data_IF_320208887144
#
_entry.id   IF_320208887144
#
_cell.length_a   1.000
_cell.length_b   1.000
_cell.length_c   1.000
_cell.angle_alpha   90.00
_cell.angle_beta   90.00
_cell.angle_gamma   90.00
#
_symmetry.space_group_name_H-M   'P 1'
#
loop_
_entity.id
_entity.type
_entity.pdbx_description
1 polymer ?
#
# COMPACT_ATOMS: atom_id res chain seq x y z
N UNK A 1 -2.26 -14.08 -22.02
CA UNK A 1 -2.99 -13.41 -22.66
C UNK A 1 -2.77 -12.22 -23.35
N UNK A 2 -2.87 -11.54 -24.35
CA UNK A 2 -2.76 -10.62 -25.00
C UNK A 2 -4.08 -9.44 -24.34
N UNK A 3 -3.13 -8.45 -23.38
CA UNK A 3 -4.49 -7.22 -22.73
C UNK A 3 -4.40 -6.00 -24.18
N UNK A 4 -5.96 -6.62 -24.11
CA UNK A 4 -6.77 -5.32 -24.78
C UNK A 4 -6.87 -3.89 -24.24
N UNK A 5 -5.85 -2.93 -24.54
CA UNK A 5 -5.71 -1.53 -23.79
C UNK A 5 -6.85 -0.50 -24.30
N UNK A 6 -7.33 0.04 -22.99
CA UNK A 6 -8.31 0.61 -23.11
C UNK A 6 -7.38 2.46 -23.14
N UNK A 7 -7.59 3.04 -24.15
CA UNK A 7 -6.80 4.54 -24.37
C UNK A 7 -7.50 5.02 -22.91
N UNK A 8 -6.52 6.15 -22.67
CA UNK A 8 -7.01 7.23 -21.50
C UNK A 8 -5.51 7.57 -20.97
N UNK A 9 -5.83 8.82 -19.69
CA UNK A 9 -4.32 9.39 -18.84
C UNK A 9 -4.08 8.77 -18.52
N UNK A 10 -4.35 7.48 -17.53
CA UNK A 10 -3.61 6.58 -17.06
C UNK A 10 -3.02 5.85 -17.62
N UNK A 11 -3.35 5.24 -19.27
CA UNK A 11 -2.45 4.24 -19.83
C UNK A 11 -1.56 5.01 -20.71
N UNK A 12 -1.50 6.42 -20.86
CA UNK A 12 -0.66 7.22 -21.32
C UNK A 12 0.27 7.60 -20.85
N UNK A 13 -0.32 7.80 -19.17
CA UNK A 13 1.19 7.97 -18.37
C UNK A 13 2.01 6.96 -17.83
N UNK A 14 1.30 5.68 -18.16
CA UNK A 14 2.16 4.11 -17.67
C UNK A 14 3.05 4.01 -18.73
N UNK A 15 2.41 4.55 -19.93
CA UNK A 15 3.34 4.21 -21.34
C UNK A 15 4.40 4.99 -21.40
N UNK A 16 4.32 6.28 -21.01
CA UNK A 16 5.43 7.42 -21.59
C UNK A 16 5.84 8.10 -20.57
N UNK A 17 5.72 7.59 -19.59
CA UNK A 17 6.55 8.72 -18.26
C UNK A 17 7.33 7.01 -17.53
N UNK A 18 8.19 7.41 -16.66
CA UNK A 18 8.57 6.00 -15.57
C UNK A 18 7.55 5.48 -14.56
N UNK A 19 6.62 6.80 -14.38
CA UNK A 19 5.37 6.32 -13.39
C UNK A 19 4.98 5.08 -13.53
N UNK A 20 4.99 3.94 -12.77
CA UNK A 20 4.10 2.97 -12.63
C UNK A 20 2.69 2.66 -12.12
N UNK A 21 1.59 2.13 -12.84
CA UNK A 21 0.07 2.14 -12.27
C UNK A 21 -0.08 0.56 -11.90
N UNK A 22 -0.45 0.80 -10.66
CA UNK A 22 -0.58 -0.63 -9.74
C UNK A 22 -2.63 -0.33 -9.44
N UNK A 23 -2.90 -1.54 -9.30
CA UNK A 23 -4.93 -1.42 -8.64
C UNK A 23 -4.65 -1.68 -7.17
N UNK A 24 -5.63 -0.40 -6.78
CA UNK A 24 -5.93 -0.90 -5.36
C UNK A 24 -6.69 -1.73 -4.93
N UNK A 25 -7.26 -3.19 -5.50
CA UNK A 25 -8.06 -4.31 -5.34
C UNK A 25 -7.30 -5.03 -5.72
N UNK A 26 -7.81 -6.79 -4.97
CA UNK A 26 -7.48 -7.72 -5.63
C UNK A 26 -8.98 -8.57 -5.51
N UNK A 27 -9.89 -8.19 -6.32
CA UNK A 27 -11.02 -8.24 -7.31
C UNK A 27 -10.29 -8.64 -8.24
N UNK A 28 -10.69 -9.83 -8.89
CA UNK A 28 -10.03 -10.39 -10.27
C UNK A 28 -10.42 -9.30 -10.89
N UNK A 29 -11.73 -9.12 -11.38
CA UNK A 29 -12.39 -8.45 -12.17
C UNK A 29 -12.05 -7.31 -12.29
N UNK A 30 -12.15 -6.36 -11.11
CA UNK A 30 -11.16 -4.85 -11.00
C UNK A 30 -9.98 -4.57 -11.98
N UNK A 31 -9.46 -5.92 -11.22
CA UNK A 31 -7.66 -6.23 -11.55
C UNK A 31 -7.36 -5.73 -13.09
N UNK A 32 -7.77 -6.93 -14.21
CA UNK A 32 -8.94 -7.14 -15.39
C UNK A 32 -8.71 -5.87 -16.03
N UNK A 33 -9.59 -5.29 -15.64
CA UNK A 33 -9.93 -4.06 -16.17
C UNK A 33 -8.69 -2.98 -15.97
N UNK A 34 -8.27 -2.61 -14.94
CA UNK A 34 -7.21 -2.08 -14.69
C UNK A 34 -5.85 -2.14 -15.67
N UNK A 35 -5.72 -3.42 -15.85
CA UNK A 35 -4.54 -3.81 -16.47
C UNK A 35 -4.60 -3.54 -18.20
N UNK A 36 -6.31 -2.99 -18.40
CA UNK A 36 -6.75 -2.79 -19.58
C UNK A 36 -5.88 -1.10 -19.89
N UNK A 37 -6.12 -0.22 -18.25
CA UNK A 37 -5.15 0.62 -18.10
C UNK A 37 -3.90 1.26 -18.20
N UNK A 38 -3.01 -0.15 -18.36
CA UNK A 38 -1.74 0.08 -17.95
C UNK A 38 -1.48 -0.85 -16.40
N UNK A 39 -2.04 -1.01 -15.54
CA UNK A 39 -1.45 -1.61 -14.30
C UNK A 39 -0.42 -2.58 -14.70
N UNK A 40 0.38 -3.01 -13.37
CA UNK A 40 1.18 -3.53 -13.79
C UNK A 40 1.59 -4.34 -12.32
N UNK A 41 0.79 -3.78 -11.37
CA UNK A 41 0.68 -4.31 -10.16
C UNK A 41 -0.95 -4.17 -9.87
N UNK A 42 -0.73 -4.70 -7.80
CA UNK A 42 -1.94 -4.54 -7.65
C UNK A 42 -1.87 -4.81 -5.85
N UNK A 43 -2.55 -3.47 -5.11
CA UNK A 43 -2.19 -3.84 -3.70
C UNK A 43 -3.79 -4.32 -2.65
N UNK A 44 -3.84 -5.50 -2.32
CA UNK A 44 -4.17 -5.79 -1.01
C UNK A 44 -4.33 -5.10 0.56
N UNK A 45 -5.01 -5.04 1.28
CA UNK A 45 -4.97 -4.90 2.61
C UNK A 45 -6.66 -5.65 3.30
N UNK A 46 -6.53 -5.35 4.72
CA UNK A 46 -8.06 -6.28 5.84
C UNK A 46 -9.25 -5.75 4.83
N UNK A 47 -9.04 -4.06 5.02
CA UNK A 47 -9.98 -3.68 4.32
C UNK A 47 -10.97 -3.48 3.02
N UNK A 48 -9.74 -4.03 2.37
CA UNK A 48 -10.01 -4.48 0.67
C UNK A 48 -9.89 -5.53 0.67
N UNK A 49 -8.91 -7.27 1.28
CA UNK A 49 -9.79 -8.22 1.00
C UNK A 49 -11.08 -8.48 2.16
N UNK A 50 -11.44 -7.71 2.80
CA UNK A 50 -13.33 -8.10 3.51
C UNK A 50 -14.00 -7.31 2.28
N UNK A 51 -13.66 -5.94 1.86
CA UNK A 51 -14.75 -5.97 0.48
C UNK A 51 -14.80 -6.95 -0.42
N UNK A 52 -13.79 -7.09 -1.15
CA UNK A 52 -13.53 -8.42 -2.12
C UNK A 52 -14.02 -9.46 -2.03
N UNK A 53 -14.47 -10.01 -0.52
CA UNK A 53 -14.80 -11.13 -0.08
C UNK A 53 -16.42 -11.10 0.06
N UNK A 54 -16.75 -9.59 0.46
CA UNK A 54 -17.81 -9.49 1.12
C UNK A 54 -18.82 -9.01 -0.47
N UNK A 55 -18.41 -8.45 -1.62
CA UNK A 55 -18.73 -8.59 -2.67
C UNK A 55 -19.36 -9.45 -3.67
N UNK A 56 -18.73 -10.42 -3.52
CA UNK A 56 -18.50 -11.59 -3.99
C UNK A 56 -18.72 -12.75 -2.92
N UNK A 57 -20.42 -12.75 -2.64
CA UNK A 57 -20.54 -13.79 -1.54
C UNK A 57 -20.91 -15.12 -1.74
N UNK A 58 -21.46 -14.93 -2.93
CA UNK A 58 -21.91 -15.98 -4.14
C UNK A 58 -20.75 -17.07 -4.57
N UNK A 59 -19.50 -16.47 -4.16
CA UNK A 59 -18.45 -17.37 -4.53
C UNK A 59 -17.26 -17.68 -3.09
N UNK A 60 -17.63 -16.34 -2.29
CA UNK A 60 -16.58 -17.01 -0.57
C UNK A 60 -17.68 -17.82 0.11
N UNK A 61 -19.11 -17.62 0.26
CA UNK A 61 -19.56 -17.97 1.34
C UNK A 61 -19.65 -19.40 0.86
N UNK A 62 -19.65 -20.20 0.06
CA UNK A 62 -19.34 -21.81 -0.43
C UNK A 62 -18.30 -22.25 0.46
N UNK A 63 -17.14 -20.88 -0.55
CA UNK A 63 -15.83 -21.82 0.04
C UNK A 63 -15.32 -21.56 1.59
N UNK A 64 -15.90 -20.95 2.15
CA UNK A 64 -15.72 -20.57 3.64
C UNK A 64 -16.47 -21.99 4.26
N UNK A 65 -17.61 -22.23 3.60
CA UNK A 65 -18.58 -23.33 4.25
C UNK A 65 -17.37 -24.96 3.89
N UNK A 66 -17.02 -25.11 2.77
CA UNK A 66 -15.65 -26.03 2.29
C UNK A 66 -14.80 -26.10 3.52
N UNK A 67 -13.97 -25.00 3.62
CA UNK A 67 -12.68 -24.66 4.20
C UNK A 67 -13.36 -24.94 5.81
N UNK A 68 -14.38 -24.70 6.58
CA UNK A 68 -14.68 -25.27 7.73
C UNK A 68 -14.83 -26.83 7.63
N UNK A 69 -14.79 -27.87 6.65
CA UNK A 69 -15.10 -29.17 6.85
C UNK A 69 -12.98 -29.41 6.31
N UNK A 70 -12.16 -28.76 5.93
CA UNK A 70 -11.35 -28.89 5.29
C UNK A 70 -10.59 -29.06 6.55
N UNK A 71 -11.04 -27.86 7.14
CA UNK A 71 -10.21 -27.45 8.65
C UNK A 71 -11.25 -27.72 9.79
N UNK A 72 -11.40 -28.59 10.28
CA UNK A 72 -12.27 -29.03 11.07
C UNK A 72 -12.44 -28.54 12.77
N UNK A 73 -10.78 -28.09 13.16
CA UNK A 73 -10.14 -27.50 14.27
C UNK A 73 -9.64 -26.15 14.08
N UNK A 74 -10.15 -25.54 13.04
CA UNK A 74 -9.38 -24.07 12.68
C UNK A 74 -10.75 -23.33 13.34
N UNK A 75 -10.03 -21.80 13.68
CA UNK A 75 -10.54 -20.77 14.06
C UNK A 75 -11.11 -20.38 13.13
N UNK A 76 -12.46 -19.14 13.72
CA UNK A 76 -12.73 -18.43 12.40
C UNK A 76 -11.86 -17.75 11.87
N UNK A 77 -10.68 -16.96 12.32
CA UNK A 77 -9.76 -16.22 12.28
C UNK A 77 -8.89 -16.88 11.13
N UNK A 78 -8.41 -18.22 11.56
CA UNK A 78 -7.72 -19.11 10.68
C UNK A 78 -8.34 -19.42 9.01
N UNK A 79 -9.60 -19.52 8.94
CA UNK A 79 -10.67 -20.06 8.41
C UNK A 79 -10.77 -18.51 7.39
N UNK A 80 -10.77 -17.41 7.81
CA UNK A 80 -11.16 -16.02 7.12
C UNK A 80 -9.32 -15.86 6.91
N UNK A 81 -8.45 -15.77 6.83
CA UNK A 81 -7.13 -15.87 6.26
C UNK A 81 -6.61 -16.62 5.20
N UNK A 82 -7.26 -17.97 5.54
CA UNK A 82 -7.54 -18.86 4.47
C UNK A 82 -7.32 -18.58 3.20
N UNK A 83 -9.18 -17.63 3.50
CA UNK A 83 -9.43 -17.10 1.83
C UNK A 83 -8.63 -16.13 1.76
N UNK A 84 -8.42 -15.26 2.63
CA UNK A 84 -7.55 -14.20 2.00
C UNK A 84 -6.41 -14.43 0.69
N UNK A 85 -5.74 -15.54 2.07
CA UNK A 85 -4.74 -16.03 0.93
C UNK A 85 -5.21 -16.86 -0.37
N UNK A 86 -6.48 -17.62 -0.65
CA UNK A 86 -6.64 -17.49 -2.00
C UNK A 86 -7.34 -16.59 -2.88
N UNK A 87 -8.14 -15.83 -2.15
CA UNK A 87 -8.14 -14.13 -3.06
C UNK A 87 -6.27 -13.89 -3.12
N UNK A 88 -5.91 -13.82 -3.11
CA UNK A 88 -4.01 -13.37 -3.32
C UNK A 88 -3.51 -13.93 -4.41
N UNK A 89 -4.13 -15.65 -4.42
CA UNK A 89 -3.39 -16.19 -5.14
C UNK A 89 -4.16 -15.95 -6.77
N UNK A 90 -5.59 -15.48 -6.51
CA UNK A 90 -6.04 -15.63 -7.36
C UNK A 90 -5.26 -13.82 -8.45
N UNK A 91 -5.16 -13.12 -7.62
CA UNK A 91 -5.12 -11.98 -8.19
C UNK A 91 -3.42 -11.90 -8.54
N UNK A 92 -2.66 -12.55 -7.75
CA UNK A 92 -1.54 -13.06 -8.02
C UNK A 92 -1.23 -13.38 -9.41
N UNK A 93 -2.00 -14.45 -9.95
CA UNK A 93 -1.69 -15.58 -10.88
C UNK A 93 -2.08 -14.39 -12.06
N UNK A 94 -2.85 -13.55 -12.06
CA UNK A 94 -3.38 -12.51 -13.34
C UNK A 94 -1.66 -11.84 -13.59
N UNK A 95 -1.13 -11.19 -12.63
CA UNK A 95 -0.04 -10.65 -12.79
C UNK A 95 1.13 -11.11 -13.01
N UNK A 96 1.17 -12.39 -12.90
CA UNK A 96 2.41 -12.80 -13.16
C UNK A 96 3.17 -13.19 -14.68
N UNK A 97 2.44 -13.18 -15.92
CA UNK A 97 2.96 -12.86 -16.89
C UNK A 97 3.56 -11.41 -16.97
N UNK A 98 3.20 -10.38 -16.25
CA UNK A 98 3.75 -9.05 -16.47
C UNK A 98 5.23 -9.31 -15.02
N UNK A 99 5.16 -10.07 -14.40
CA UNK A 99 6.20 -10.20 -12.98
C UNK A 99 7.63 -10.93 -14.22
N UNK A 100 7.51 -11.58 -14.99
CA UNK A 100 8.03 -12.56 -15.62
C UNK A 100 8.85 -11.87 -16.89
N UNK A 101 8.28 -11.41 -17.56
CA UNK A 101 8.26 -10.20 -18.13
C UNK A 101 9.36 -9.24 -18.05
N UNK A 102 8.88 -8.67 -17.00
CA UNK A 102 9.70 -7.20 -16.48
C UNK A 102 10.66 -7.82 -15.11
N UNK A 103 11.05 -9.10 -15.34
CA UNK A 103 12.40 -9.90 -14.32
C UNK A 103 11.88 -9.06 -12.56
N UNK A 104 10.84 -9.31 -12.44
CA UNK A 104 10.35 -8.88 -11.18
C UNK A 104 10.26 -7.57 -10.79
N UNK A 105 10.35 -6.38 -11.49
CA UNK A 105 10.30 -5.22 -11.42
C UNK A 105 8.69 -5.00 -11.22
N UNK A 106 7.79 -5.44 -11.96
CA UNK A 106 6.82 -5.03 -11.95
C UNK A 106 5.76 -6.41 -11.82
N UNK A 107 4.49 -6.55 -11.81
CA UNK A 107 3.67 -7.84 -12.20
C UNK A 107 3.73 -8.61 -10.55
N UNK A 108 3.36 -7.56 -9.39
CA UNK A 108 3.64 -7.97 -8.11
C UNK A 108 1.85 -8.00 -7.53
N UNK A 109 1.97 -8.87 -6.44
CA UNK A 109 0.51 -8.56 -6.01
C UNK A 109 0.61 -8.23 -4.53
N UNK A 110 0.72 -6.96 -3.74
CA UNK A 110 0.87 -6.86 -2.64
C UNK A 110 -0.01 -6.92 -1.40
N UNK A 111 -0.18 -8.45 -0.58
CA UNK A 111 -0.64 -8.58 0.45
C UNK A 111 0.07 -8.50 1.87
N UNK A 112 -1.00 -7.88 2.71
CA UNK A 112 -0.34 -7.49 4.15
C UNK A 112 -0.50 -8.16 4.83
N UNK A 113 0.21 -8.09 6.19
CA UNK A 113 0.56 -9.07 7.39
C UNK A 113 -0.57 -8.72 8.42
N UNK A 114 -1.60 -9.49 8.83
CA UNK A 114 -2.06 -9.71 10.22
C UNK A 114 -2.00 -8.50 11.29
N UNK A 115 -3.05 -7.78 11.02
CA UNK A 115 -2.64 -6.73 12.08
C UNK A 115 -2.76 -6.59 13.94
N UNK A 116 -3.18 -7.82 13.82
CA UNK A 116 -3.00 -8.22 15.25
C UNK A 116 -1.86 -8.75 15.95
N UNK A 117 -0.36 -8.60 14.54
CA UNK A 117 0.76 -8.94 14.74
C UNK A 117 1.43 -8.24 14.95
N UNK A 118 1.12 -6.63 15.15
CA UNK A 118 1.56 -5.60 14.96
C UNK A 118 2.25 -5.13 16.37
N UNK A 119 2.50 -5.56 17.47
CA UNK A 119 3.35 -5.93 18.58
C UNK A 119 4.41 -6.74 18.42
N UNK A 120 4.80 -7.50 17.24
CA UNK A 120 5.88 -8.40 17.47
C UNK A 120 6.50 -8.49 16.28
N UNK A 121 7.87 -7.74 16.24
CA UNK A 121 8.60 -7.85 14.87
C UNK A 121 8.89 -9.13 14.02
N UNK A 122 9.28 -10.07 15.37
CA UNK A 122 9.58 -11.74 15.08
C UNK A 122 8.08 -11.96 14.20
N UNK A 123 7.26 -12.09 14.63
CA UNK A 123 5.67 -12.65 14.16
C UNK A 123 5.25 -12.06 12.64
N UNK A 124 5.44 -10.55 12.36
CA UNK A 124 5.56 -10.19 11.69
C UNK A 124 6.63 -10.16 10.20
N UNK A 125 7.58 -10.45 10.79
CA UNK A 125 8.78 -11.07 9.57
C UNK A 125 8.39 -12.28 9.39
N UNK A 126 7.94 -13.22 10.04
CA UNK A 126 7.40 -15.14 10.08
C UNK A 126 6.63 -15.08 9.35
N UNK A 127 5.60 -14.07 9.35
CA UNK A 127 4.13 -14.02 8.44
C UNK A 127 4.63 -13.41 7.07
N UNK A 128 5.53 -12.76 6.97
CA UNK A 128 5.59 -12.38 5.75
C UNK A 128 6.80 -12.90 4.77
N UNK A 129 7.24 -14.04 5.51
CA UNK A 129 7.92 -14.95 4.95
C UNK A 129 6.87 -15.93 4.18
N UNK A 130 6.12 -16.27 5.39
CA UNK A 130 5.35 -17.24 4.79
C UNK A 130 4.18 -17.14 4.00
N UNK A 131 4.27 -15.91 3.62
CA UNK A 131 3.14 -15.28 2.60
C UNK A 131 3.97 -14.79 1.11
N UNK A 132 5.34 -14.52 1.43
CA UNK A 132 6.10 -14.67 0.34
C UNK A 132 6.08 -15.68 -0.86
N UNK A 133 6.02 -17.09 0.05
CA UNK A 133 6.12 -18.26 -0.45
C UNK A 133 4.99 -18.54 -0.90
N UNK A 134 4.08 -18.32 -0.86
CA UNK A 134 2.48 -18.64 -1.40
C UNK A 134 2.89 -18.50 -2.92
N UNK A 135 3.43 -17.68 -3.72
CA UNK A 135 3.39 -17.05 -4.96
C UNK A 135 5.08 -16.32 -5.13
N UNK A 136 5.81 -16.45 -6.46
CA UNK A 136 6.58 -15.72 -6.23
C UNK A 136 6.60 -14.00 -6.52
N UNK A 137 5.76 -13.56 -6.84
CA UNK A 137 5.28 -12.32 -7.02
C UNK A 137 4.04 -11.76 -6.23
N UNK A 138 3.97 -12.03 -5.35
CA UNK A 138 3.80 -11.64 -3.66
C UNK A 138 4.89 -10.80 -3.19
N UNK A 139 4.62 -9.70 -2.98
CA UNK A 139 5.13 -8.42 -2.19
C UNK A 139 4.36 -8.28 -1.12
N UNK A 140 4.93 -8.04 0.40
CA UNK A 140 4.09 -8.41 1.61
C UNK A 140 4.32 -6.85 2.00
N UNK A 141 3.37 -6.40 2.52
CA UNK A 141 3.07 -5.37 3.53
C UNK A 141 2.75 -5.81 4.64
N UNK A 142 4.36 -4.71 5.70
CA UNK A 142 4.58 -3.98 6.75
C UNK A 142 4.32 -3.13 7.41
N UNK A 143 3.48 -2.81 8.51
CA UNK A 143 2.80 -1.35 9.14
C UNK A 143 4.18 -0.39 9.73
N UNK A 144 4.71 0.61 8.48
CA UNK A 144 5.59 1.52 9.72
C UNK A 144 5.43 2.22 11.07
N UNK A 145 5.27 0.67 11.96
CA UNK A 145 5.23 1.10 13.44
C UNK A 145 7.06 0.96 14.03
N UNK A 146 6.65 0.92 15.09
CA UNK A 146 8.53 1.21 15.88
C UNK A 146 8.76 -0.40 15.63
N UNK A 147 7.67 -1.26 16.07
CA UNK A 147 7.74 -2.91 15.88
C UNK A 147 8.14 -3.27 14.53
N UNK A 148 7.68 -2.84 13.44
CA UNK A 148 7.45 -2.35 12.36
C UNK A 148 8.77 -2.85 11.17
N UNK A 149 9.45 -1.22 12.15
CA UNK A 149 10.54 -1.10 11.25
C UNK A 149 11.65 -1.92 11.24
N UNK A 150 12.31 -3.20 12.71
CA UNK A 150 12.58 -4.03 12.90
C UNK A 150 12.00 -5.23 11.98
N UNK A 151 10.73 -5.49 12.05
CA UNK A 151 10.14 -6.36 11.09
C UNK A 151 10.80 -6.08 9.89
N UNK A 152 10.82 -5.37 9.25
CA UNK A 152 10.53 -5.02 7.68
C UNK A 152 12.44 -5.12 7.49
N UNK A 153 13.25 -5.12 8.04
CA UNK A 153 15.02 -5.30 8.14
C UNK A 153 14.86 -6.58 8.02
N UNK A 154 14.38 -7.23 8.99
CA UNK A 154 14.86 -9.12 9.11
C UNK A 154 13.37 -9.45 8.35
N UNK A 155 12.91 -9.42 7.78
CA UNK A 155 11.90 -10.15 6.30
C UNK A 155 12.84 -9.51 5.07
N UNK A 156 13.44 -8.41 4.92
CA UNK A 156 14.43 -8.26 3.82
C UNK A 156 15.20 -9.21 3.75
N UNK A 157 15.99 -9.13 4.44
CA UNK A 157 16.87 -9.91 4.87
C UNK A 157 16.61 -11.32 4.88
N UNK A 158 15.53 -11.86 5.17
CA UNK A 158 15.07 -13.43 4.59
C UNK A 158 14.77 -13.26 3.36
N UNK A 159 14.94 -12.48 2.31
CA UNK A 159 14.51 -12.49 1.09
C UNK A 159 13.17 -11.91 0.44
N UNK A 160 12.15 -11.34 1.76
CA UNK A 160 11.27 -11.09 1.12
C UNK A 160 11.04 -9.73 0.43
N UNK A 161 10.29 -9.51 -0.52
CA UNK A 161 10.18 -8.13 -1.12
C UNK A 161 8.99 -7.14 -0.55
N UNK A 162 9.39 -6.59 0.55
CA UNK A 162 8.43 -5.77 1.22
C UNK A 162 7.94 -4.50 0.36
N UNK A 163 6.30 -4.06 1.02
CA UNK A 163 5.71 -2.69 0.64
C UNK A 163 5.53 -2.28 2.13
N UNK A 164 6.04 -1.79 2.40
CA UNK A 164 6.06 -0.69 3.79
C UNK A 164 4.49 -0.13 3.52
N UNK A 165 3.73 0.06 4.59
CA UNK A 165 2.18 0.19 4.89
C UNK A 165 2.13 1.44 6.21
N UNK A 166 0.92 1.71 6.45
CA UNK A 166 1.04 2.67 7.87
C UNK A 166 1.61 3.39 7.72
N UNK A 167 2.23 4.46 6.76
CA UNK A 167 3.20 4.94 6.49
C UNK A 167 2.36 6.59 6.34
N UNK A 168 2.66 7.62 6.72
CA UNK A 168 2.33 9.25 5.97
C UNK A 168 2.63 10.00 6.42
N UNK A 169 4.30 9.71 6.66
CA UNK A 169 5.32 10.56 7.24
C UNK A 169 6.56 10.67 6.18
N UNK A 170 7.50 11.76 6.28
CA UNK A 170 8.45 11.64 5.25
C UNK A 170 9.32 10.82 6.35
N UNK A 171 9.32 10.99 7.87
CA UNK A 171 9.92 9.97 8.52
C UNK A 171 10.21 8.71 8.65
N UNK A 172 8.90 8.33 8.52
CA UNK A 172 8.32 6.88 8.55
C UNK A 172 8.36 6.42 6.90
N UNK A 173 8.74 7.24 5.92
CA UNK A 173 9.72 7.10 4.67
C UNK A 173 10.76 6.55 4.25
N UNK A 174 11.26 7.31 4.89
CA UNK A 174 12.90 7.45 5.16
C UNK A 174 13.42 6.20 6.19
N UNK A 175 13.19 5.96 7.46
CA UNK A 175 13.31 5.22 8.91
C UNK A 175 12.99 3.85 8.02
N UNK A 176 12.00 3.54 6.91
CA UNK A 176 11.56 2.33 6.57
C UNK A 176 12.20 1.69 5.58
N UNK A 177 12.73 2.92 4.37
CA UNK A 177 13.48 2.96 3.33
C UNK A 177 14.85 2.21 3.72
N UNK A 178 15.40 2.61 4.99
CA UNK A 178 16.74 2.82 5.52
C UNK A 178 16.34 1.13 6.09
N UNK A 179 16.12 0.68 6.56
CA UNK A 179 15.89 -0.51 7.41
C UNK A 179 15.35 -1.95 5.80
N UNK A 180 15.42 -1.19 5.34
CA UNK A 180 15.16 -2.14 3.29
C UNK A 180 16.59 -2.28 3.13
N UNK A 181 17.29 -1.20 2.86
CA UNK A 181 18.65 -1.23 2.86
C UNK A 181 19.56 -1.63 3.25
N UNK A 182 19.52 -1.57 4.87
CA UNK A 182 19.81 -2.28 5.76
C UNK A 182 20.04 -4.14 5.55
N UNK A 183 19.02 -4.21 5.60
CA UNK A 183 18.20 -5.91 4.61
C UNK A 183 19.11 -6.38 3.70
N UNK A 184 18.58 -5.49 2.92
CA UNK A 184 19.48 -5.59 1.51
C UNK A 184 20.95 -6.04 1.34
N UNK A 185 21.86 -5.04 2.22
CA UNK A 185 22.82 -5.00 2.61
C UNK A 185 23.38 -6.77 3.49
N UNK A 186 22.41 -6.57 4.36
CA UNK A 186 23.05 -7.84 4.84
C UNK A 186 22.71 -9.14 4.36
N UNK A 187 21.99 -9.33 3.28
CA UNK A 187 21.99 -10.37 2.19
C UNK A 187 23.40 -10.22 1.56
N UNK A 188 23.02 -9.16 0.56
CA UNK A 188 24.45 -8.43 -0.19
C UNK A 188 25.90 -9.45 0.78
N UNK A 189 26.39 -8.99 1.79
CA UNK A 189 27.37 -9.36 2.62
C UNK A 189 28.04 -11.05 2.86
N UNK A 190 26.36 -12.00 2.37
CA UNK A 190 26.43 -13.11 2.61
C UNK A 190 26.17 -13.75 1.58
N UNK A 191 26.36 -12.88 0.28
CA UNK A 191 26.20 -13.72 -1.06
C UNK A 191 25.02 -13.89 -1.01
N UNK A 192 23.98 -13.97 -0.78
CA UNK A 192 22.60 -14.13 -1.48
C UNK A 192 22.00 -12.98 -2.32
N UNK A 193 21.40 -14.04 -3.55
CA UNK A 193 20.67 -12.89 -4.59
C UNK A 193 19.44 -12.01 -3.71
N UNK A 194 20.13 -10.47 -4.71
CA UNK A 194 18.55 -9.78 -4.45
C UNK A 194 18.19 -9.19 -5.91
N UNK A 195 18.63 -9.28 -6.80
CA UNK A 195 18.26 -9.24 -7.87
C UNK A 195 17.19 -9.21 -8.42
N UNK A 196 15.99 -9.95 -8.03
CA UNK A 196 14.42 -9.74 -8.27
C UNK A 196 14.01 -9.50 -7.19
N UNK A 197 14.66 -8.84 -5.96
CA UNK A 197 13.62 -7.98 -5.15
C UNK A 197 13.49 -6.47 -5.62
N UNK A 198 12.03 -6.47 -5.72
CA UNK A 198 11.56 -5.02 -5.81
C UNK A 198 11.01 -4.61 -4.56
N UNK A 199 11.30 -3.82 -3.37
CA UNK A 199 10.49 -3.29 -2.13
C UNK A 199 10.35 -1.94 -2.28
N UNK A 200 8.99 -2.06 -1.61
CA UNK A 200 8.27 -0.79 -2.10
C UNK A 200 8.29 -0.13 -0.63
N UNK A 201 7.83 1.60 -0.65
CA UNK A 201 7.61 2.32 0.31
C UNK A 201 6.49 3.00 0.05
N UNK A 202 5.28 2.62 0.50
CA UNK A 202 4.08 3.31 0.38
C UNK A 202 3.54 4.70 1.42
N UNK A 203 3.35 5.48 0.74
CA UNK A 203 2.90 6.42 1.73
C UNK A 203 1.39 7.08 1.37
N UNK A 204 0.40 6.76 2.39
CA UNK A 204 -1.00 6.69 2.54
C UNK A 204 -0.94 8.28 1.78
N UNK A 205 -1.23 8.78 1.40
CA UNK A 205 -1.39 10.72 1.03
C UNK A 205 -2.74 10.91 1.35
N UNK A 206 -3.86 10.42 0.77
CA UNK A 206 -5.32 10.75 1.09
C UNK A 206 -5.47 10.56 2.54
N UNK A 207 -5.01 9.63 3.48
CA UNK A 207 -5.07 9.40 4.64
C UNK A 207 -4.18 10.30 6.21
N UNK A 208 -3.12 10.92 4.85
CA UNK A 208 -2.32 11.87 5.84
C UNK A 208 -3.35 12.92 5.57
N UNK A 209 -3.99 13.85 4.28
CA UNK A 209 -4.94 14.68 3.81
C UNK A 209 -6.24 14.41 5.11
N UNK A 210 -6.67 13.75 5.35
CA UNK A 210 -7.68 13.21 6.28
C UNK A 210 -7.79 13.28 7.56
N UNK A 211 -6.31 12.97 8.25
CA UNK A 211 -5.47 13.32 9.82
C UNK A 211 -5.55 14.95 9.77
N UNK A 212 -4.77 15.57 8.53
CA UNK A 212 -4.17 16.90 9.46
C UNK A 212 -6.15 17.65 8.93
N UNK A 213 -6.69 17.56 7.88
CA UNK A 213 -7.95 18.07 8.12
C UNK A 213 -8.90 17.97 9.39
N UNK A 214 -8.49 16.68 10.03
CA UNK A 214 -9.15 16.55 11.33
C UNK A 214 -8.73 17.01 12.84
N UNK A 215 -7.04 17.51 12.84
CA UNK A 215 -6.39 17.99 13.52
C UNK A 215 -6.75 19.41 13.37
N UNK A 216 -6.86 19.73 12.14
CA UNK A 216 -7.19 21.54 12.11
C UNK A 216 -8.52 22.02 12.36
N UNK A 217 -9.50 21.13 12.43
CA UNK A 217 -10.79 21.36 12.75
C UNK A 217 -10.92 21.38 14.25
N UNK A 218 -10.30 19.90 15.01
CA UNK A 218 -10.00 19.86 15.99
C UNK A 218 -9.49 21.33 16.84
N UNK A 219 -8.52 21.74 16.36
CA UNK A 219 -7.82 23.05 16.89
C UNK A 219 -7.99 24.22 16.46
N UNK A 220 -9.40 24.05 15.99
CA UNK A 220 -10.19 25.24 15.78
C UNK A 220 -9.13 26.10 14.44
N UNK A 221 -8.49 26.02 13.73
CA UNK A 221 -7.86 26.88 12.69
C UNK A 221 -8.37 27.36 11.49
N UNK A 222 -8.37 28.48 11.51
CA UNK A 222 -9.30 29.09 10.13
C UNK A 222 -8.14 29.07 8.86
N UNK A 223 -8.49 28.06 7.85
CA UNK A 223 -7.07 27.68 6.76
C UNK A 223 -7.97 27.66 5.53
N UNK A 224 -7.50 27.84 4.62
CA UNK A 224 -8.02 27.56 2.94
C UNK A 224 -8.23 26.00 3.18
N UNK A 225 -9.31 25.32 2.74
CA UNK A 225 -9.55 23.52 2.69
C UNK A 225 -9.11 23.31 1.36
N UNK A 226 -8.57 24.37 0.58
CA UNK A 226 -8.31 23.72 -0.37
C UNK A 226 -6.37 23.64 -0.53
N UNK A 227 -5.92 24.24 0.47
CA UNK A 227 -4.69 23.94 0.92
C UNK A 227 -4.76 22.81 1.33
N UNK A 228 -5.37 22.16 2.50
CA UNK A 228 -5.28 21.12 3.19
C UNK A 228 -5.49 19.23 2.28
N UNK A 229 -5.92 19.80 1.22
CA UNK A 229 -5.74 18.79 -0.13
C UNK A 229 -4.27 18.76 -0.72
N UNK A 230 -3.26 19.15 -0.12
CA UNK A 230 -1.45 19.21 -0.48
C UNK A 230 -0.65 18.21 0.40
N UNK A 231 -1.61 17.79 1.90
CA UNK A 231 -0.63 17.58 2.82
C UNK A 231 -0.05 16.43 2.09
N UNK A 232 -0.73 15.45 1.56
CA UNK A 232 0.07 14.25 1.25
C UNK A 232 0.96 14.26 0.22
N UNK A 233 0.45 15.04 -0.65
CA UNK A 233 1.19 15.52 -2.57
C UNK A 233 2.44 16.07 -1.48
N UNK A 234 2.56 17.41 -0.80
CA UNK A 234 4.05 17.78 -0.42
C UNK A 234 4.87 16.71 0.38
N UNK A 235 4.08 15.91 1.26
CA UNK A 235 5.14 14.92 1.92
C UNK A 235 5.61 13.63 1.17
N UNK A 236 5.21 13.63 -0.07
CA UNK A 236 5.36 12.37 -0.62
C UNK A 236 6.26 12.82 -2.24
N UNK A 237 6.46 14.02 -2.28
CA UNK A 237 7.52 14.77 -2.71
C UNK A 237 8.75 15.38 -2.18
N UNK A 238 8.66 15.43 -0.86
CA UNK A 238 9.93 15.35 -0.09
C UNK A 238 10.56 14.29 0.62
N UNK A 239 10.06 13.15 0.43
CA UNK A 239 10.18 11.96 0.80
C UNK A 239 10.95 11.03 -0.52
N UNK A 240 9.63 11.24 -1.84
CA UNK A 240 10.99 11.13 -2.71
C UNK A 240 11.98 11.62 -2.85
N UNK A 241 12.54 13.19 -2.70
CA UNK A 241 13.57 13.44 -3.02
C UNK A 241 14.67 13.22 -1.51
N UNK A 242 14.34 12.86 -0.34
CA UNK A 242 15.18 11.94 0.71
C UNK A 242 15.47 10.40 0.07
N UNK A 243 14.70 10.29 -0.55
CA UNK A 243 15.07 8.88 -1.16
C UNK A 243 16.39 8.93 -2.03
N UNK A 244 16.16 10.01 -3.40
CA UNK A 244 17.14 10.03 -4.26
C UNK A 244 18.08 10.40 -3.58
N UNK A 245 18.42 11.75 -2.69
CA UNK A 245 19.15 11.99 -1.84
C UNK A 245 20.29 11.12 -1.22
N UNK A 246 19.67 10.23 -0.46
CA UNK A 246 20.03 8.64 0.13
C UNK A 246 20.51 7.62 -0.85
N UNK A 247 20.05 7.66 -1.68
CA UNK A 247 20.31 6.48 -2.86
C UNK A 247 19.66 5.52 -2.35
N UNK A 248 18.37 5.24 -1.46
CA UNK A 248 17.56 4.43 -1.29
C UNK A 248 16.84 3.06 -2.76
N UNK A 249 16.76 2.48 -2.56
CA UNK A 249 16.69 1.32 -3.95
C UNK A 249 15.17 1.13 -4.02
N UNK A 250 14.61 1.53 -2.60
CA UNK A 250 12.64 0.76 -2.63
C UNK A 250 12.33 2.16 -3.48
N UNK A 251 11.48 1.89 -4.11
CA UNK A 251 10.05 2.79 -4.68
C UNK A 251 9.41 3.27 -4.12
N UNK A 252 8.88 4.25 -4.18
CA UNK A 252 7.97 5.01 -3.57
C UNK A 252 6.67 4.56 -4.18
N UNK A 253 5.76 4.64 -3.54
CA UNK A 253 4.20 4.35 -3.39
C UNK A 253 3.17 4.96 -3.30
N UNK A 254 2.33 5.86 -4.17
CA UNK A 254 1.35 6.54 -3.41
C UNK A 254 -0.19 5.94 -3.67
N UNK A 255 -0.92 6.00 -2.64
CA UNK A 255 -1.93 4.84 -2.03
C UNK A 255 -3.14 5.75 -1.30
N UNK A 256 -4.45 5.25 -1.20
CA UNK A 256 -5.44 6.05 -0.76
C UNK A 256 -5.84 7.47 -0.78
N UNK A 257 -5.89 7.40 -2.42
CA UNK A 257 -6.67 8.73 -2.97
C UNK A 257 -8.05 9.24 -2.63
N UNK A 258 -8.11 10.25 -2.50
CA UNK A 258 -9.06 11.91 -1.82
C UNK A 258 -9.31 12.20 -3.15
N UNK A 259 -8.15 12.68 -3.80
CA UNK A 259 -8.36 13.86 -5.17
C UNK A 259 -7.43 13.16 -6.31
N UNK A 260 -7.30 13.77 -7.49
CA UNK A 260 -6.64 13.66 -8.54
C UNK A 260 -5.41 13.70 -8.39
N UNK A 261 -4.71 15.22 -8.12
CA UNK A 261 -3.38 15.33 -7.48
C UNK A 261 -2.61 14.40 -6.72
N UNK A 262 -2.91 12.99 -6.11
CA UNK A 262 -2.46 11.99 -5.91
C UNK A 262 -1.92 11.23 -6.62
N UNK A 263 -2.46 11.52 -8.13
CA UNK A 263 -1.87 10.78 -9.37
C UNK A 263 -1.48 11.67 -10.18
N UNK A 264 -1.75 12.71 -10.57
CA UNK A 264 -1.06 13.81 -11.73
C UNK A 264 -0.22 14.57 -10.83
N UNK A 265 0.30 14.52 -9.84
CA UNK A 265 1.60 15.69 -9.01
C UNK A 265 2.67 14.57 -9.01
N UNK A 266 2.23 13.33 -8.81
CA UNK A 266 3.74 12.21 -8.99
C UNK A 266 4.30 11.68 -10.61
N UNK A 267 3.23 12.48 -11.72
CA UNK A 267 3.56 11.84 -13.10
C UNK A 267 5.09 11.94 -13.24
N UNK A 268 5.78 11.38 -14.14
CA UNK A 268 7.45 11.95 -14.61
C UNK A 268 8.26 11.24 -13.47
N UNK A 269 7.96 11.04 -12.17
CA UNK A 269 8.58 10.34 -11.49
C UNK A 269 8.76 8.75 -11.07
N UNK A 270 10.13 7.91 -10.89
CA UNK A 270 9.92 6.86 -10.96
C UNK A 270 9.44 6.74 -9.83
N UNK A 271 8.20 6.28 -9.22
CA UNK A 271 7.29 5.76 -8.62
C UNK A 271 6.00 4.79 -9.33
N UNK A 272 5.63 4.04 -8.19
CA UNK A 272 4.17 3.72 -8.19
C UNK A 272 2.85 5.07 -7.77
N UNK A 273 2.00 4.41 -8.76
CA UNK A 273 0.78 4.96 -8.30
C UNK A 273 -0.20 3.97 -8.07
N UNK A 274 -1.27 4.27 -6.65
CA UNK A 274 -2.56 2.84 -6.87
C UNK A 274 -3.46 3.61 -6.12
N UNK A 275 -4.73 3.69 -7.57
CA UNK A 275 -5.45 4.33 -6.87
C UNK A 275 -6.06 3.17 -6.94
N UNK A 276 -7.52 3.39 -5.52
CA UNK A 276 -8.78 2.78 -5.56
C UNK A 276 -9.42 2.88 -7.49
N UNK A 277 -9.70 1.18 -7.64
CA UNK A 277 -9.73 1.16 -8.83
C UNK A 277 -11.45 2.16 -9.18
N UNK A 278 -12.32 2.85 -8.15
CA UNK A 278 -13.03 3.79 -8.84
C UNK A 278 -12.53 5.50 -8.84
N UNK A 279 -11.02 5.89 -8.37
CA UNK A 279 -10.64 6.51 -9.21
C UNK A 279 -9.74 6.10 -10.64
N UNK A 280 -9.20 4.74 -10.23
CA UNK A 280 -8.52 4.34 -11.91
C UNK A 280 -9.42 4.81 -12.90
N UNK A 281 -10.94 3.92 -12.83
CA UNK A 281 -11.46 4.46 -13.81
C UNK A 281 -11.83 5.85 -14.21
N UNK A 282 -12.48 6.74 -13.00
CA UNK A 282 -12.74 8.01 -13.33
C UNK A 282 -11.55 8.95 -14.04
N UNK A 283 -10.49 8.80 -13.42
CA UNK A 283 -9.38 8.95 -14.22
C UNK A 283 -8.72 8.82 -15.75
N UNK A 284 -9.21 7.29 -16.07
CA UNK A 284 -8.99 7.13 -17.28
C UNK A 284 -9.63 7.08 -18.45
N UNK A 285 -11.49 7.27 -17.98
CA UNK A 285 -12.43 7.72 -18.56
C UNK A 285 -12.86 9.17 -18.85
N UNK A 286 -11.05 9.82 -18.39
CA UNK A 286 -11.53 11.44 -18.36
C UNK A 286 -10.45 12.19 -19.79
N UNK A 287 -10.65 13.34 -19.94
CA UNK A 287 -9.58 14.29 -20.93
C UNK A 287 -8.80 14.88 -19.99
N UNK A 288 -8.30 14.33 -19.08
CA UNK A 288 -7.23 14.93 -18.46
C UNK A 288 -6.23 14.52 -18.94
N UNK A 289 -5.29 15.58 -19.49
CA UNK A 289 -3.89 16.26 -20.04
C UNK A 289 -2.61 15.12 -18.80
N UNK A 290 -2.10 14.62 -19.64
CA UNK A 290 -0.94 14.13 -18.91
C UNK A 290 0.49 14.66 -19.26
N UNK A 291 0.69 15.65 -17.66
CA UNK A 291 2.03 16.01 -17.44
C UNK A 291 3.08 15.59 -16.65
N UNK A 292 4.45 15.62 -16.61
CA UNK A 292 5.09 15.60 -15.89
C UNK A 292 5.20 16.05 -15.10
N UNK A 293 4.84 16.31 -13.28
CA UNK A 293 4.70 17.06 -12.20
C UNK A 293 5.08 17.23 -11.35
N UNK A 294 6.19 15.71 -11.20
CA UNK A 294 7.16 14.97 -10.05
C UNK A 294 7.94 15.91 -9.63
N UNK A 295 8.80 16.33 -10.29
CA UNK A 295 10.14 17.54 -9.96
C UNK A 295 9.05 19.22 -9.68
N UNK A 296 7.92 19.44 -10.30
CA UNK A 296 7.09 20.70 -10.05
C UNK A 296 6.96 21.02 -8.64
N UNK A 297 7.40 22.02 -7.80
CA UNK A 297 7.34 22.26 -6.47
C UNK A 297 6.03 22.61 -6.09
N UNK A 298 5.25 22.18 -4.90
CA UNK A 298 4.00 22.92 -4.08
C UNK A 298 4.23 24.14 -4.03
N UNK A 299 3.50 24.61 -4.56
CA UNK A 299 3.23 26.66 -4.22
C UNK A 299 3.07 27.03 -2.89
N UNK A 300 3.91 27.85 -3.26
CA UNK A 300 4.81 28.50 -1.86
C UNK A 300 3.58 28.90 -0.87
N UNK A 301 2.56 29.70 -1.14
CA UNK A 301 1.15 29.80 -0.46
C UNK A 301 0.78 29.00 0.14
N UNK A 302 0.45 27.62 -0.61
CA UNK A 302 0.17 26.36 0.05
C UNK A 302 0.88 26.05 0.85
N UNK A 303 2.51 25.61 0.62
CA UNK A 303 3.51 25.07 2.06
C UNK A 303 3.47 26.28 2.89
N UNK A 304 3.30 27.68 2.49
CA UNK A 304 2.96 28.46 4.23
C UNK A 304 1.76 28.36 4.77
N UNK A 305 0.92 28.16 4.15
CA UNK A 305 -0.38 27.39 5.20
C UNK A 305 -0.01 25.81 5.63
N UNK A 306 0.48 24.79 5.16
CA UNK A 306 0.88 23.63 5.89
C UNK A 306 1.81 23.94 6.95
N UNK A 307 2.43 24.32 6.80
CA UNK A 307 3.84 24.77 7.78
C UNK A 307 3.37 25.56 8.80
N UNK A 308 2.04 25.91 8.66
CA UNK A 308 1.87 26.40 10.08
C UNK A 308 1.10 25.38 11.06
N UNK A 309 0.68 23.90 10.70
CA UNK A 309 0.04 23.28 11.43
C UNK A 309 0.99 22.56 12.17
N UNK A 310 1.31 22.61 13.25
CA UNK A 310 2.23 21.68 14.09
C UNK A 310 2.50 20.28 13.58
N UNK A 311 1.09 19.60 13.42
CA UNK A 311 1.18 18.25 12.84
C UNK A 311 1.31 17.90 11.71
N UNK A 312 1.23 19.23 10.62
CA UNK A 312 1.54 18.79 9.49
C UNK A 312 3.20 18.84 9.36
N UNK A 313 3.78 19.76 10.22
CA UNK A 313 5.36 19.72 10.41
C UNK A 313 5.91 18.36 10.73
N UNK A 314 5.34 17.61 11.40
CA UNK A 314 6.04 16.36 11.76
C UNK A 314 5.84 15.49 10.94
N UNK A 315 4.81 15.41 10.53
CA UNK A 315 4.76 14.46 9.43
C UNK A 315 5.41 14.88 7.86
N UNK A 316 6.08 16.11 7.86
CA UNK A 316 7.05 16.45 6.73
C UNK A 316 8.49 16.45 7.02
N UNK A 317 8.60 16.93 7.83
CA UNK A 317 10.13 16.73 8.28
C UNK A 317 11.26 15.30 8.45
N UNK A 318 11.86 15.40 7.42
CA UNK A 318 12.93 13.84 8.02
C UNK A 318 13.17 13.12 8.87
N UNK A 319 13.26 14.31 10.23
CA UNK A 319 13.40 13.87 11.29
C UNK A 319 12.02 14.47 12.43
N UNK A 320 11.28 14.51 12.30
CA UNK A 320 9.83 15.25 12.49
C UNK A 320 9.42 14.12 13.63
N UNK A 321 9.47 12.79 13.18
CA UNK A 321 8.97 11.88 14.22
C UNK A 321 10.46 10.91 14.58
N UNK A 322 10.72 10.39 15.44
CA UNK A 322 11.13 9.09 16.28
C UNK A 322 10.36 7.89 16.11
N UNK A 323 11.03 6.47 15.57
CA UNK A 323 10.03 5.45 15.39
C UNK A 323 9.33 4.92 16.32
N UNK A 324 9.44 5.74 17.66
CA UNK A 324 8.88 5.43 18.58
C UNK A 324 7.24 6.20 18.83
N UNK A 325 7.42 7.16 18.31
CA UNK A 325 6.38 8.45 18.03
C UNK A 325 5.56 7.82 16.97
N UNK A 326 6.00 6.60 16.30
CA UNK A 326 5.11 6.60 14.84
C UNK A 326 3.80 5.63 15.18
N UNK A 327 3.97 5.40 16.52
CA UNK A 327 3.08 4.29 17.04
C UNK A 327 1.80 5.04 17.41
N UNK A 328 2.82 6.43 17.99
CA UNK A 328 1.62 7.09 18.29
C UNK A 328 0.71 8.52 17.64
N UNK A 329 1.31 8.38 16.61
CA UNK A 329 0.72 8.93 15.48
C UNK A 329 -0.78 8.57 15.02
N UNK A 330 -1.46 9.90 14.67
CA UNK A 330 -3.16 9.85 14.76
C UNK A 330 -3.42 8.62 13.45
N UNK A 331 -2.56 9.20 12.22
CA UNK A 331 -2.96 8.38 11.25
C UNK A 331 -2.59 7.32 10.92
N UNK A 332 -1.78 6.72 12.12
CA UNK A 332 -0.72 5.28 12.30
C UNK A 332 -2.19 4.91 13.12
N UNK A 333 -2.72 5.49 14.19
CA UNK A 333 -3.29 4.88 14.91
C UNK A 333 -5.03 4.48 14.30
N UNK A 334 -5.66 5.53 13.57
CA UNK A 334 -6.89 4.95 13.15
C UNK A 334 -6.80 4.01 12.05
N UNK A 335 -5.38 4.02 11.09
CA UNK A 335 -5.26 2.99 10.37
C UNK A 335 -5.24 1.70 10.94
N UNK A 336 -4.72 1.31 11.79
CA UNK A 336 -4.76 0.28 12.38
C UNK A 336 -5.68 -0.29 12.97
N UNK A 337 -6.25 0.65 13.44
CA UNK A 337 -7.91 0.20 14.39
C UNK A 337 -8.69 -0.14 13.12
N UNK A 338 -9.03 0.24 11.83
CA UNK A 338 -9.58 0.31 11.21
C UNK A 338 -9.16 -1.15 10.37
N UNK A 339 -7.89 -1.27 10.18
CA UNK A 339 -7.24 -2.84 9.58
C UNK A 339 -8.07 -3.88 10.79
N UNK A 340 -7.97 -3.67 11.95
CA UNK A 340 -8.11 -4.63 13.24
C UNK A 340 -9.56 -4.73 13.01
N UNK A 341 -10.66 -3.58 12.74
CA UNK A 341 -11.89 -3.69 12.86
C UNK A 341 -12.83 -4.68 11.08
N UNK A 342 -11.62 -4.11 10.31
CA UNK A 342 -12.02 -5.28 9.24
C UNK A 342 -11.66 -6.73 8.95
N UNK A 343 -10.62 -7.18 9.85
CA UNK A 343 -10.57 -8.84 10.52
C UNK A 343 -11.63 -8.54 11.40
N UNK A 344 -11.85 -8.53 12.31
CA UNK A 344 -13.01 -8.60 13.30
C UNK A 344 -14.55 -9.15 12.19
N UNK A 345 -14.64 -7.76 11.21
CA UNK A 345 -15.94 -8.20 10.20
C UNK A 345 -15.39 -9.87 9.57
N UNK A 346 -14.53 -10.04 8.86
CA UNK A 346 -14.16 -11.13 8.72
C UNK A 346 -13.97 -12.64 9.11
N UNK A 347 -13.78 -12.18 10.54
CA UNK A 347 -13.99 -13.41 11.37
C UNK A 347 -15.58 -13.76 11.75
N UNK A 348 -16.86 -12.23 11.29
CA UNK A 348 -17.70 -12.38 11.97
C UNK A 348 -18.33 -12.94 10.86
N UNK A 349 -18.11 -12.51 9.66
CA UNK A 349 -18.48 -13.14 8.21
C UNK A 349 -18.34 -14.70 8.44
N UNK A 350 -17.11 -14.91 8.46
CA UNK A 350 -16.76 -16.60 8.92
C UNK A 350 -17.87 -17.43 9.72
N UNK A 351 -18.02 -16.71 10.89
CA UNK A 351 -18.84 -17.79 11.76
C UNK A 351 -20.02 -17.49 11.55
N UNK A 352 -20.47 -16.59 10.50
CA UNK A 352 -22.38 -16.56 10.13
C UNK A 352 -22.46 -18.34 9.15
N UNK A 353 -21.51 -18.37 8.56
CA UNK A 353 -21.33 -19.38 8.05
C UNK A 353 -20.99 -20.95 8.66
N UNK A 354 -20.40 -20.44 9.55
CA UNK A 354 -20.14 -21.95 10.27
C UNK A 354 -20.57 -21.98 11.41
N UNK A 355 -21.42 -21.54 11.97
CA UNK A 355 -22.23 -21.16 13.05
C UNK A 355 -23.39 -20.28 12.74
N UNK A 356 -24.14 -20.48 11.89
CA UNK A 356 -25.71 -19.60 11.57
C UNK A 356 -26.51 -19.19 12.76
N UNK A 357 -27.14 -18.11 13.02
CA UNK A 357 -27.85 -17.79 14.06
C UNK A 357 -29.08 -18.75 14.24
N UNK A 358 -29.85 -19.26 15.10
CA UNK A 358 -30.58 -20.09 15.64
C UNK A 358 -31.58 -19.57 14.55
#
# INVERSE_FOLDING_TARGET
MSIEYTPGPLLDAARNTPTALWNDSSDPSELAQSLSFGSVGATCNPTIAYTCINQRRDVWLPRIAELAKEMPNATESEIGWQVVRELSLEAAKLLEPIFEAENGRNGRLSMQTDPRLARSAKALADQAEEFHNLAKNIIVKIPATSVGVEAIEEATYRGVSVNVTVSFSVAQAVTTGEAIERGLKRREAEGKDTSQMGPVVTLMVGRLDDWIKEVAARDKMFLDPGHLEWCGVAAFKRAYQEFQKRGLRARMLSAAFRNVMHWSEFVGGDVVVSPPFKWAKLINDSDYKVEERMDIPVREDIMKTLLSIPEFVRAYEPDGMTPEEFDTFGGTVRTLRGFLQADADLDALVRDVIMPAP
#
